data_IF_366968853544
#
_entry.id   IF_366968853544
#
_cell.length_a   1.000
_cell.length_b   1.000
_cell.length_c   1.000
_cell.angle_alpha   90.00
_cell.angle_beta   90.00
_cell.angle_gamma   90.00
#
_symmetry.space_group_name_H-M   'P 1'
#
loop_
_entity.id
_entity.type
_entity.pdbx_description
1 polymer ?
#
# COMPACT_ATOMS: atom_id res chain seq x y z
N UNK A 1 13.16 12.33 24.57
CA UNK A 1 12.10 10.67 24.29
C UNK A 1 11.39 11.50 22.47
N UNK A 2 12.12 10.37 21.85
CA UNK A 2 11.44 10.71 20.39
C UNK A 2 10.52 10.42 19.87
N UNK A 3 9.65 10.77 19.23
CA UNK A 3 8.85 10.54 18.67
C UNK A 3 9.29 9.90 17.32
N UNK A 4 10.15 9.35 16.74
CA UNK A 4 10.59 9.22 15.52
C UNK A 4 9.97 7.97 14.99
N UNK A 5 9.89 8.66 13.61
CA UNK A 5 8.74 7.39 12.91
C UNK A 5 9.85 6.31 12.34
N UNK A 6 9.86 4.89 12.81
CA UNK A 6 10.83 4.29 12.53
C UNK A 6 9.92 2.77 10.67
N UNK A 7 10.47 2.85 9.96
CA UNK A 7 10.11 1.65 8.93
C UNK A 7 11.21 1.13 9.23
N UNK A 8 10.41 -0.15 9.38
CA UNK A 8 11.45 -1.44 9.36
C UNK A 8 10.61 -2.73 8.69
N UNK A 9 11.18 -3.88 8.58
CA UNK A 9 10.48 -4.91 7.76
C UNK A 9 9.31 -5.38 8.51
N UNK A 10 8.50 -6.04 8.25
CA UNK A 10 7.29 -6.47 8.91
C UNK A 10 7.74 -8.16 8.89
N UNK A 11 7.65 -8.20 10.47
CA UNK A 11 7.17 -9.54 10.95
C UNK A 11 5.94 -10.13 10.59
N UNK A 12 6.37 -11.71 10.47
CA UNK A 12 5.16 -12.72 10.51
C UNK A 12 4.04 -12.53 11.34
N UNK A 13 4.48 -12.13 13.24
CA UNK A 13 3.52 -12.21 13.98
C UNK A 13 2.80 -10.84 13.53
N UNK A 14 2.90 -9.73 12.88
CA UNK A 14 2.38 -8.60 12.39
C UNK A 14 1.04 -8.56 11.39
N UNK A 15 1.32 -9.79 11.27
CA UNK A 15 0.20 -9.77 9.92
C UNK A 15 -1.33 -9.44 10.10
N UNK A 16 -2.26 -9.73 11.01
CA UNK A 16 -3.16 -9.42 11.72
C UNK A 16 -3.21 -8.50 11.91
N UNK A 17 -2.67 -7.88 12.48
CA UNK A 17 -2.61 -5.59 12.75
C UNK A 17 -1.75 -5.61 11.30
N UNK A 18 -1.52 -5.41 10.71
CA UNK A 18 -1.36 -5.14 8.96
C UNK A 18 -3.33 -5.31 8.42
N UNK A 19 -3.98 -6.74 8.60
CA UNK A 19 -4.90 -6.96 7.88
C UNK A 19 -5.92 -6.04 8.48
N UNK A 20 -6.19 -5.72 9.57
CA UNK A 20 -6.97 -4.63 10.21
C UNK A 20 -6.71 -3.39 10.06
N UNK A 21 -5.00 -3.09 9.45
CA UNK A 21 -5.10 -1.69 9.22
C UNK A 21 -5.66 -1.50 7.91
N UNK A 22 -5.49 -2.23 7.06
CA UNK A 22 -5.99 -2.55 5.71
C UNK A 22 -7.51 -2.16 5.46
N UNK A 23 -8.40 -3.23 6.49
CA UNK A 23 -9.71 -2.61 6.45
C UNK A 23 -9.76 -1.69 7.08
N UNK A 24 -9.87 -1.06 7.83
CA UNK A 24 -10.09 0.20 8.85
C UNK A 24 -9.52 1.23 7.78
N UNK A 25 -9.04 1.22 6.74
CA UNK A 25 -8.34 2.40 5.97
C UNK A 25 -9.04 2.60 5.15
N UNK A 26 -9.46 1.03 4.18
CA UNK A 26 -10.55 0.93 3.32
C UNK A 26 -11.95 1.55 3.88
N UNK A 27 -12.41 1.08 4.57
CA UNK A 27 -13.62 1.66 5.60
C UNK A 27 -13.77 3.19 5.44
N UNK A 28 -12.20 3.70 5.78
CA UNK A 28 -12.32 5.29 6.35
C UNK A 28 -12.88 5.83 4.71
N UNK A 29 -12.96 5.42 3.56
CA UNK A 29 -13.15 6.06 2.23
C UNK A 29 -14.83 5.79 2.24
N UNK A 30 -15.36 5.35 3.18
CA UNK A 30 -16.97 5.17 3.05
C UNK A 30 -17.75 4.14 2.73
N UNK A 31 -17.09 3.15 2.40
CA UNK A 31 -17.48 1.97 1.19
C UNK A 31 -18.46 1.40 2.21
N UNK A 32 -19.55 0.97 1.81
CA UNK A 32 -20.75 0.24 2.05
C UNK A 32 -20.34 -1.43 2.55
N UNK A 33 -20.42 -2.01 4.08
CA UNK A 33 -20.22 -3.07 4.25
C UNK A 33 -19.66 -4.03 4.04
N UNK A 34 -20.70 -4.17 3.38
CA UNK A 34 -20.58 -5.37 2.57
C UNK A 34 -19.78 -5.70 1.04
N UNK A 35 -19.02 -3.84 0.59
CA UNK A 35 -18.63 -3.71 -0.22
C UNK A 35 -16.93 -4.00 0.61
N UNK A 36 -16.91 -4.21 2.04
CA UNK A 36 -15.59 -4.12 2.61
C UNK A 36 -15.72 -5.68 3.03
N UNK A 37 -16.71 -6.38 3.33
CA UNK A 37 -17.17 -7.83 3.47
C UNK A 37 -16.22 -8.69 2.33
N UNK A 38 -16.82 -8.01 0.35
CA UNK A 38 -17.02 -8.49 -0.58
C UNK A 38 -15.00 -8.56 -0.89
N UNK A 39 -14.28 -7.85 -0.54
CA UNK A 39 -12.90 -7.25 -0.27
C UNK A 39 -11.95 -7.92 0.73
N UNK A 40 -12.52 -8.79 1.44
CA UNK A 40 -11.80 -9.19 2.73
C UNK A 40 -10.57 -10.12 2.37
N UNK A 41 -10.90 -10.44 1.43
CA UNK A 41 -9.15 -12.03 1.07
C UNK A 41 -8.58 -10.96 0.48
N UNK A 42 -8.64 -9.86 -0.13
CA UNK A 42 -8.17 -9.13 -1.19
C UNK A 42 -6.91 -8.47 0.04
N UNK A 43 -7.92 -7.84 1.42
CA UNK A 43 -7.57 -6.83 2.31
C UNK A 43 -6.65 -7.99 3.31
N UNK A 44 -6.95 -8.98 3.01
CA UNK A 44 -5.82 -9.79 4.58
C UNK A 44 -4.57 -9.93 3.97
N UNK A 45 -3.82 -10.13 5.20
CA UNK A 45 -2.21 -10.15 4.96
C UNK A 45 -2.41 -11.20 5.68
N UNK A 46 -1.88 -12.58 5.24
CA UNK A 46 -1.29 -13.89 5.95
C UNK A 46 0.16 -13.67 6.38
N UNK A 47 0.61 -14.40 7.28
CA UNK A 47 1.80 -14.43 7.82
C UNK A 47 2.85 -15.08 6.09
N UNK A 48 2.36 -15.85 5.71
CA UNK A 48 3.57 -16.80 4.34
C UNK A 48 2.85 -15.43 3.32
N UNK A 49 2.29 -14.32 2.84
CA UNK A 49 2.66 -13.32 2.53
C UNK A 49 3.56 -12.21 3.03
N UNK A 50 3.55 -12.02 4.21
CA UNK A 50 4.48 -11.50 4.71
C UNK A 50 6.13 -11.95 4.60
N UNK A 51 6.40 -13.34 4.74
CA UNK A 51 7.54 -13.60 4.57
C UNK A 51 7.96 -14.04 3.25
N UNK A 52 7.16 -13.94 2.27
CA UNK A 52 7.49 -14.26 0.61
C UNK A 52 7.80 -12.71 -0.02
N UNK A 53 6.95 -12.00 0.59
CA UNK A 53 7.15 -10.57 0.04
C UNK A 53 7.99 -9.44 0.91
N UNK A 54 8.06 -8.09 0.09
CA UNK A 54 8.73 -7.00 0.85
C UNK A 54 7.68 -6.34 1.69
N UNK A 55 7.80 -6.25 2.77
CA UNK A 55 6.42 -5.98 3.74
C UNK A 55 7.17 -4.91 4.69
N UNK A 56 7.47 -3.93 4.84
CA UNK A 56 7.68 -2.88 5.69
C UNK A 56 6.67 -2.06 6.28
N UNK A 57 6.47 -1.71 7.72
CA UNK A 57 5.52 -1.14 8.11
C UNK A 57 6.21 -0.17 9.02
N UNK A 58 5.63 1.22 9.08
CA UNK A 58 5.88 2.36 9.90
C UNK A 58 5.43 2.59 11.05
N UNK A 59 5.93 2.33 11.97
CA UNK A 59 5.65 2.12 13.68
C UNK A 59 6.49 3.96 14.73
N UNK A 60 5.35 3.91 15.70
CA UNK A 60 6.29 4.98 16.49
C UNK A 60 5.76 4.60 17.91
N UNK A 61 6.28 4.36 18.64
CA UNK A 61 6.65 3.77 20.02
C UNK A 61 5.83 2.74 20.14
N UNK A 62 6.18 1.59 19.40
CA UNK A 62 5.45 0.64 18.60
C UNK A 62 4.33 0.54 18.42
N UNK A 63 3.74 1.61 17.96
CA UNK A 63 2.12 1.52 17.41
C UNK A 63 2.16 1.24 15.88
N UNK A 64 2.02 0.42 15.27
CA UNK A 64 1.52 0.46 14.15
C UNK A 64 0.65 1.29 13.28
N UNK A 65 1.64 2.24 12.62
CA UNK A 65 0.72 3.33 11.79
C UNK A 65 0.21 3.07 10.44
N UNK A 66 0.69 1.77 9.18
CA UNK A 66 0.60 2.16 8.01
C UNK A 66 1.58 1.07 8.02
N UNK A 67 1.55 0.46 6.62
CA UNK A 67 2.43 -0.39 5.72
C UNK A 67 2.87 -0.46 4.43
N UNK A 68 3.34 -0.99 3.74
CA UNK A 68 3.15 -1.32 2.18
C UNK A 68 3.73 -2.81 2.04
N UNK A 69 3.91 -3.14 0.86
CA UNK A 69 3.75 -4.16 -0.05
C UNK A 69 4.48 -4.45 -1.00
N UNK A 70 5.34 -4.66 -1.47
CA UNK A 70 6.53 -5.17 -2.53
C UNK A 70 6.10 -6.51 -3.18
N UNK A 71 5.51 -6.24 -4.19
CA UNK A 71 6.02 -7.63 -4.92
C UNK A 71 6.68 -7.77 -6.09
N UNK A 72 8.09 -8.62 -5.97
CA UNK A 72 9.36 -7.88 -6.74
C UNK A 72 8.48 -9.01 -8.09
N UNK A 73 9.24 -8.87 -9.19
CA UNK A 73 8.93 -9.52 -10.63
C UNK A 73 10.08 -9.40 -11.71
N UNK A 74 11.35 -10.01 -11.65
CA UNK A 74 12.07 -9.46 -11.91
C UNK A 74 12.80 -8.15 -12.10
N UNK A 75 12.95 -7.59 -13.34
CA UNK A 75 13.08 -6.13 -12.96
C UNK A 75 11.88 -5.02 -12.60
N UNK A 76 10.92 -5.75 -12.18
CA UNK A 76 9.70 -5.06 -12.31
C UNK A 76 9.08 -5.17 -10.40
N UNK A 77 8.16 -4.28 -10.09
CA UNK A 77 7.68 -4.46 -8.92
C UNK A 77 5.53 -4.43 -8.97
N UNK A 78 5.59 -4.85 -8.44
CA UNK A 78 4.09 -4.14 -8.04
C UNK A 78 3.41 -3.41 -6.24
N UNK A 79 3.45 -2.40 -6.14
CA UNK A 79 3.07 -1.93 -4.98
C UNK A 79 1.51 -2.24 -4.75
N UNK A 80 1.76 -3.80 -3.77
CA UNK A 80 0.36 -4.21 -3.76
C UNK A 80 -0.43 -4.23 -2.48
N UNK A 81 -0.04 -3.71 -1.65
CA UNK A 81 -0.41 -2.82 -0.61
C UNK A 81 -0.02 -1.41 -0.19
N UNK A 82 -0.63 -0.43 0.17
CA UNK A 82 -0.17 0.76 0.98
C UNK A 82 -1.36 1.30 1.19
N UNK A 83 -1.16 0.92 3.28
CA UNK A 83 -2.19 1.55 3.48
C UNK A 83 -1.42 2.37 4.75
N UNK A 84 -2.69 3.18 5.66
CA UNK A 84 -2.39 4.10 6.39
C UNK A 84 -3.27 3.64 7.74
N UNK A 85 -2.89 3.60 8.68
CA UNK A 85 -4.44 3.63 9.82
C UNK A 85 -4.93 5.09 10.12
N UNK A 86 -6.76 5.06 10.01
CA UNK A 86 -7.23 6.06 10.11
C UNK A 86 -6.54 7.52 10.62
N UNK A 87 -6.29 6.73 12.02
CA UNK A 87 -6.22 7.98 12.96
C UNK A 87 -4.97 8.41 12.57
N UNK A 88 -3.52 8.55 11.55
CA UNK A 88 -2.82 8.58 10.95
C UNK A 88 -2.44 9.63 9.66
N UNK A 89 -3.90 9.00 8.74
CA UNK A 89 -3.70 9.80 7.81
C UNK A 89 -3.59 11.26 8.08
N UNK A 90 -3.06 11.68 6.95
CA UNK A 90 -2.57 13.60 6.97
C UNK A 90 -1.56 13.70 7.90
N UNK A 91 -0.42 12.98 8.59
CA UNK A 91 0.14 13.10 9.45
C UNK A 91 1.73 12.99 8.80
N UNK A 92 1.88 12.99 7.23
CA UNK A 92 2.84 12.09 6.79
C UNK A 92 3.34 10.86 6.33
N UNK A 93 2.55 9.69 7.16
CA UNK A 93 3.29 8.62 7.06
C UNK A 93 3.56 7.94 5.93
N UNK A 94 2.47 8.37 5.54
CA UNK A 94 1.91 7.54 3.78
C UNK A 94 2.78 7.89 2.69
N UNK A 95 3.53 9.26 2.75
CA UNK A 95 4.74 9.52 2.17
C UNK A 95 5.99 9.33 2.33
N UNK A 96 6.12 9.19 3.78
CA UNK A 96 7.09 8.73 4.38
C UNK A 96 7.75 6.88 4.01
N UNK A 97 6.40 5.98 3.68
CA UNK A 97 5.62 4.91 3.24
C UNK A 97 6.25 4.66 1.78
N UNK A 98 5.59 5.85 0.76
CA UNK A 98 5.94 5.80 -0.84
C UNK A 98 7.61 6.06 -0.58
N UNK A 99 8.15 7.01 0.09
CA UNK A 99 9.88 6.95 -0.15
C UNK A 99 10.62 5.93 -0.11
N UNK A 100 9.86 5.39 0.89
CA UNK A 100 11.15 4.11 1.62
C UNK A 100 10.84 2.90 0.69
N UNK A 101 9.38 2.79 -0.16
CA UNK A 101 9.00 1.87 -1.63
C UNK A 101 9.64 2.07 -2.18
N UNK A 102 10.14 3.13 -2.92
CA UNK A 102 11.12 3.65 -4.13
C UNK A 102 12.11 3.51 -3.70
N UNK A 103 12.90 3.88 -2.83
CA UNK A 103 14.07 3.47 -1.98
C UNK A 103 14.77 2.19 -2.34
N UNK A 104 13.58 1.39 -1.70
CA UNK A 104 13.34 0.09 -1.59
C UNK A 104 13.88 -0.53 -2.88
N UNK A 105 12.78 -0.44 -3.85
CA UNK A 105 12.94 -0.66 -5.15
C UNK A 105 14.04 -0.27 -5.52
N UNK A 106 14.32 1.03 -5.86
CA UNK A 106 15.97 1.20 -6.56
C UNK A 106 17.06 0.62 -6.09
N UNK A 107 17.13 0.06 -5.12
CA UNK A 107 18.43 -0.70 -3.96
C UNK A 107 18.46 -2.14 -4.66
N UNK A 108 17.34 -2.57 -5.64
CA UNK A 108 17.10 -3.63 -6.13
C UNK A 108 17.03 -3.78 -7.74
N UNK A 109 17.26 -2.63 -8.45
CA UNK A 109 17.31 -2.46 -9.57
C UNK A 109 15.91 -2.09 -10.33
N UNK A 110 15.28 -2.57 -9.69
CA UNK A 110 13.69 -2.11 -9.98
C UNK A 110 13.16 -0.93 -10.97
N UNK A 111 12.69 -0.78 -12.04
CA UNK A 111 13.33 0.03 -13.06
C UNK A 111 11.10 0.95 -13.22
N UNK A 112 10.47 -0.35 -12.83
CA UNK A 112 9.21 -0.08 -12.89
C UNK A 112 8.45 -0.72 -11.90
N UNK A 113 7.41 0.50 -11.12
CA UNK A 113 6.56 0.32 -10.09
C UNK A 113 5.43 0.31 -10.19
N UNK A 114 4.63 -0.48 -10.63
CA UNK A 114 3.18 -0.65 -10.88
C UNK A 114 1.98 -0.14 -9.65
N UNK A 115 1.18 0.20 -10.02
CA UNK A 115 0.06 0.50 -8.65
C UNK A 115 -1.05 0.62 -9.33
N UNK A 116 -1.92 -0.37 -9.07
CA UNK A 116 -3.28 -0.80 -9.27
C UNK A 116 -4.04 0.43 -8.28
N UNK A 117 -4.42 1.31 -8.26
CA UNK A 117 -5.14 2.32 -7.24
C UNK A 117 -6.24 2.15 -7.11
N UNK A 118 -6.58 2.59 -5.93
CA UNK A 118 -7.94 3.14 -5.62
C UNK A 118 -8.29 4.31 -6.06
N UNK A 119 -9.58 4.69 -6.62
CA UNK A 119 -9.80 5.89 -7.24
C UNK A 119 -9.63 7.30 -5.73
N UNK A 120 -9.62 6.80 -4.77
CA UNK A 120 -9.52 8.03 -4.09
C UNK A 120 -7.79 7.99 -3.56
N UNK A 121 -7.08 7.16 -3.80
CA UNK A 121 -6.05 7.42 -3.85
C UNK A 121 -5.06 7.67 -4.87
N UNK A 122 -5.31 7.69 -6.24
CA UNK A 122 -4.61 7.91 -7.22
C UNK A 122 -4.21 9.35 -7.36
N UNK A 123 -4.86 10.38 -6.22
CA UNK A 123 -3.84 11.71 -6.42
C UNK A 123 -2.64 11.85 -5.41
N UNK A 124 -2.64 10.80 -4.82
CA UNK A 124 -1.73 10.80 -3.51
C UNK A 124 -0.33 10.16 -4.51
N UNK A 125 -0.82 8.94 -5.07
CA UNK A 125 0.21 8.35 -6.32
C UNK A 125 0.93 9.36 -7.42
N UNK A 126 -0.18 10.32 -8.07
CA UNK A 126 0.57 11.45 -8.74
C UNK A 126 0.95 12.25 -8.31
N UNK A 127 0.47 12.76 -7.44
CA UNK A 127 1.56 14.15 -6.25
C UNK A 127 2.87 13.34 -6.41
N UNK A 128 3.31 11.96 -5.53
CA UNK A 128 4.22 11.22 -5.21
C UNK A 128 5.32 10.95 -7.06
N UNK A 129 4.60 11.81 -8.12
CA UNK A 129 5.03 11.34 -9.61
C UNK A 129 4.83 10.13 -9.92
N UNK A 130 4.11 9.47 -9.76
CA UNK A 130 3.42 8.28 -10.56
C UNK A 130 2.50 8.94 -11.72
N UNK A 131 3.26 8.24 -12.91
CA UNK A 131 1.81 9.07 -14.03
C UNK A 131 0.56 7.37 -14.20
N UNK A 132 -0.45 8.14 -14.57
CA UNK A 132 -1.74 6.72 -15.31
C UNK A 132 -1.16 6.50 -16.34
N UNK A 133 -1.08 4.86 -16.81
CA UNK A 133 -0.95 4.33 -17.80
C UNK A 133 -2.17 3.42 -18.79
N UNK A 134 -2.70 3.15 -17.52
CA UNK A 134 -4.16 2.62 -18.33
C UNK A 134 -5.15 2.69 -17.02
N UNK A 135 -6.23 2.12 -17.16
CA UNK A 135 -7.33 1.63 -16.18
C UNK A 135 -7.23 -0.18 -15.73
N UNK A 136 -7.84 -0.60 -15.04
CA UNK A 136 -8.42 -1.91 -14.79
C UNK A 136 -9.74 -1.99 -14.07
N UNK A 137 -10.68 -2.88 -15.36
CA UNK A 137 -11.82 -2.92 -14.55
C UNK A 137 -12.27 -3.69 -13.64
N UNK A 138 -12.93 -3.14 -12.42
CA UNK A 138 -13.07 -4.34 -11.77
C UNK A 138 -14.83 -4.43 -11.63
N UNK A 139 -15.56 -5.46 -10.71
CA UNK A 139 -17.11 -4.98 -10.71
C UNK A 139 -17.63 -5.48 -8.97
N UNK A 140 -18.53 -4.81 -8.71
CA UNK A 140 -18.90 -5.06 -7.47
C UNK A 140 -20.26 -4.62 -7.56
N UNK A 141 -21.29 -5.17 -6.63
CA UNK A 141 -22.80 -5.31 -7.08
C UNK A 141 -22.81 -5.32 -8.34
N UNK A 142 -22.57 -6.31 -9.37
CA UNK A 142 -23.06 -5.80 -10.52
C UNK A 142 -22.31 -4.99 -11.61
N UNK A 143 -21.92 -3.89 -10.83
CA UNK A 143 -21.43 -2.54 -11.37
C UNK A 143 -20.13 -2.57 -11.81
N UNK A 144 -19.90 -2.15 -13.07
CA UNK A 144 -18.32 -2.35 -12.95
C UNK A 144 -17.38 -0.72 -12.02
N UNK A 145 -15.91 -0.88 -11.80
CA UNK A 145 -15.68 -0.33 -11.32
C UNK A 145 -14.32 0.13 -11.81
N UNK A 146 -13.61 1.46 -12.32
CA UNK A 146 -12.56 1.65 -12.88
C UNK A 146 -11.46 1.92 -12.03
N UNK A 147 -10.59 1.38 -12.10
CA UNK A 147 -9.19 1.19 -10.83
C UNK A 147 -7.95 1.63 -12.25
N UNK A 148 -7.66 3.24 -11.60
CA UNK A 148 -5.98 3.40 -12.59
C UNK A 148 -5.53 2.89 -12.56
N UNK A 149 -4.52 2.77 -13.23
CA UNK A 149 -3.18 1.48 -13.38
C UNK A 149 -1.81 3.03 -13.58
N UNK A 150 -0.98 2.94 -12.27
CA UNK A 150 -0.01 3.97 -12.65
C UNK A 150 1.16 3.49 -12.52
N UNK A 151 2.03 4.63 -12.88
CA UNK A 151 3.48 3.43 -13.19
C UNK A 151 4.42 4.77 -12.62
N UNK A 152 5.52 4.12 -11.97
CA UNK A 152 6.62 5.12 -11.37
C UNK A 152 7.85 4.36 -11.77
N UNK A 153 9.09 5.00 -12.06
CA UNK A 153 10.22 4.31 -12.34
C UNK A 153 11.13 5.08 -11.23
N UNK A 154 11.13 4.09 -10.15
CA UNK A 154 11.78 4.88 -8.42
C UNK A 154 13.59 5.00 -8.81
N UNK A 155 14.00 4.78 -10.19
CA UNK A 155 15.82 5.24 -10.42
C UNK A 155 15.95 6.39 -11.09
N UNK A 156 14.23 6.97 -11.06
CA UNK A 156 13.93 8.15 -11.57
C UNK A 156 13.94 9.35 -10.41
N UNK A 157 14.72 10.35 -10.12
CA UNK A 157 14.45 10.93 -8.65
C UNK A 157 14.28 12.80 -9.07
#
# INVERSE_FOLDING_TARGET
MTDTLIIRKAAATDAATLTRIAVDAKKHWGYPEHWIAHWQDDLTISPDFVAANQVYVAERDGDLMGFYALVVNGGKAELDHMWVAPAHIGSGVGKELFIHAMQTAAGQSIDAVEIVSDPNAAGFYRKMGAHQVGETVSEIDGEPRILPRLVIDPQSS
#
